data_IF_952000431828
#
_entry.id   IF_952000431828
#
_cell.length_a   1.000
_cell.length_b   1.000
_cell.length_c   1.000
_cell.angle_alpha   90.00
_cell.angle_beta   90.00
_cell.angle_gamma   90.00
#
_symmetry.space_group_name_H-M   'P 1'
#
loop_
_entity.id
_entity.type
_entity.pdbx_description
1 polymer ?
#
# COMPACT_ATOMS: atom_id res chain seq x y z
N UNK A 1 2.03 1.47 -2.20
CA UNK A 1 1.35 0.83 -1.42
C UNK A 1 -0.55 0.38 -2.00
N UNK A 2 -0.86 1.60 -2.97
CA UNK A 2 -2.29 1.23 -3.70
C UNK A 2 -1.93 0.20 -4.24
N UNK A 3 -1.17 -0.31 -5.10
CA UNK A 3 -0.83 -1.26 -5.60
C UNK A 3 -1.21 -2.75 -5.41
N UNK A 4 -0.37 -3.19 -4.26
CA UNK A 4 -0.46 -4.31 -3.11
C UNK A 4 -1.81 -4.59 -2.78
N UNK A 5 -2.91 -3.79 -2.58
CA UNK A 5 -4.44 -3.51 -2.22
C UNK A 5 -5.43 -4.51 -3.30
N UNK A 6 -4.48 -3.64 -4.50
CA UNK A 6 -5.79 -3.71 -5.95
C UNK A 6 -5.61 -5.48 -6.31
N UNK A 7 -5.03 -6.67 -5.91
CA UNK A 7 -4.95 -7.86 -5.88
C UNK A 7 -6.38 -8.49 -5.28
N UNK A 8 -7.01 -8.05 -4.46
CA UNK A 8 -7.70 -8.33 -3.73
C UNK A 8 -8.76 -7.50 -4.29
N UNK A 9 -9.61 -6.79 -4.77
CA UNK A 9 -10.55 -5.68 -5.51
C UNK A 9 -10.25 -6.76 -7.09
N UNK A 10 -9.12 -6.87 -7.43
CA UNK A 10 -9.35 -7.27 -9.09
C UNK A 10 -10.10 -9.05 -8.96
N UNK A 11 -9.70 -10.06 -7.94
CA UNK A 11 -10.02 -11.36 -7.28
C UNK A 11 -11.87 -10.93 -7.13
N UNK A 12 -12.16 -10.16 -6.51
CA UNK A 12 -13.43 -9.87 -6.21
C UNK A 12 -14.33 -9.73 -7.53
N UNK A 13 -13.76 -9.08 -8.50
CA UNK A 13 -14.12 -8.03 -9.80
C UNK A 13 -14.09 -9.91 -10.78
N UNK A 14 -13.66 -11.00 -11.37
CA UNK A 14 -13.74 -11.52 -11.76
C UNK A 14 -14.73 -12.76 -11.69
N UNK A 15 -15.40 -13.68 -12.56
CA UNK A 15 -16.28 -14.63 -12.11
C UNK A 15 -15.69 -15.49 -11.28
N UNK A 16 -15.09 -15.46 -10.01
CA UNK A 16 -14.48 -16.27 -8.94
C UNK A 16 -15.62 -17.61 -8.76
N UNK A 17 -17.05 -17.07 -8.86
CA UNK A 17 -18.34 -17.78 -8.30
C UNK A 17 -18.05 -19.16 -9.25
N UNK A 18 -17.52 -19.29 -10.50
CA UNK A 18 -17.59 -20.03 -11.55
C UNK A 18 -16.41 -21.74 -11.57
N UNK A 19 -15.91 -21.08 -10.38
CA UNK A 19 -14.74 -21.56 -10.30
C UNK A 19 -14.82 -22.74 -9.41
N UNK A 20 -14.13 -23.94 -9.26
CA UNK A 20 -14.30 -25.28 -8.19
C UNK A 20 -13.90 -24.71 -6.54
N UNK A 21 -14.43 -25.43 -5.96
CA UNK A 21 -14.44 -25.16 -4.33
C UNK A 21 -12.68 -25.30 -3.76
N UNK A 22 -11.87 -25.78 -4.45
CA UNK A 22 -10.60 -25.85 -4.57
C UNK A 22 -9.99 -24.54 -4.61
N UNK A 23 -10.64 -23.79 -5.40
CA UNK A 23 -9.77 -22.39 -6.43
C UNK A 23 -10.22 -21.29 -5.36
N UNK A 24 -11.43 -22.00 -5.45
CA UNK A 24 -12.25 -20.49 -4.59
C UNK A 24 -11.52 -20.19 -2.96
N UNK A 25 -11.10 -21.46 -2.45
CA UNK A 25 -10.77 -21.65 -1.11
C UNK A 25 -8.88 -21.00 -1.02
N UNK A 26 -8.08 -21.28 -2.48
CA UNK A 26 -7.01 -20.59 -2.69
C UNK A 26 -7.14 -19.10 -2.86
N UNK A 27 -7.61 -18.54 -3.27
CA UNK A 27 -8.31 -17.36 -3.79
C UNK A 27 -9.20 -16.30 -2.73
N UNK A 28 -9.43 -17.23 -1.52
CA UNK A 28 -9.84 -16.61 -0.23
C UNK A 28 -8.60 -16.35 0.37
N UNK A 29 -7.63 -17.34 0.29
CA UNK A 29 -6.15 -17.23 1.18
C UNK A 29 -5.71 -15.49 0.52
N UNK A 30 -5.85 -15.85 -1.02
CA UNK A 30 -5.28 -14.35 -1.33
C UNK A 30 -6.04 -13.24 -1.37
N UNK A 31 -7.28 -12.97 -1.53
CA UNK A 31 -8.24 -11.57 -0.89
C UNK A 31 -7.54 -11.84 0.41
N UNK A 32 -7.85 -12.67 1.73
CA UNK A 32 -7.37 -12.07 2.66
C UNK A 32 -5.75 -11.62 2.91
N UNK A 33 -4.65 -12.15 2.06
CA UNK A 33 -3.72 -11.67 2.33
C UNK A 33 -3.61 -10.25 1.56
N UNK A 34 -4.17 -9.87 0.56
CA UNK A 34 -4.11 -8.74 0.02
C UNK A 34 -4.95 -7.73 0.88
N UNK A 35 -5.28 -7.62 2.17
CA UNK A 35 -6.13 -6.40 2.73
C UNK A 35 -4.91 -6.43 3.55
N UNK A 36 -3.28 -6.86 3.87
CA UNK A 36 -2.43 -6.40 4.54
C UNK A 36 -1.52 -5.36 3.37
N UNK A 37 -1.65 -4.34 2.93
CA UNK A 37 -0.93 -3.81 2.55
C UNK A 37 0.67 -3.46 2.76
N UNK A 38 1.41 -4.11 1.53
CA UNK A 38 3.32 -3.90 1.25
C UNK A 38 3.48 -2.18 2.13
N UNK A 39 4.20 -2.35 2.55
CA UNK A 39 4.26 -1.25 3.40
C UNK A 39 6.15 -1.46 3.87
N UNK A 40 6.72 -0.55 3.46
CA UNK A 40 8.41 -0.16 2.93
C UNK A 40 8.20 0.97 4.00
N UNK A 41 9.34 0.00 4.88
CA UNK A 41 9.61 1.76 6.40
C UNK A 41 11.19 1.69 6.22
N UNK A 42 12.09 2.44 6.59
CA UNK A 42 13.26 2.86 6.72
C UNK A 42 13.26 2.70 8.25
N UNK A 43 14.00 2.19 8.88
CA UNK A 43 14.88 1.93 10.25
C UNK A 43 13.29 2.11 11.10
N UNK A 44 12.15 1.56 10.93
CA UNK A 44 10.95 1.62 11.46
C UNK A 44 10.11 2.83 12.02
N UNK A 45 10.79 3.87 11.13
CA UNK A 45 10.58 5.29 11.90
C UNK A 45 9.35 6.01 11.06
N UNK A 46 9.74 5.69 9.18
CA UNK A 46 9.78 6.43 8.41
C UNK A 46 8.84 5.44 7.35
N UNK A 47 7.37 5.30 7.34
CA UNK A 47 6.70 4.41 5.92
C UNK A 47 7.16 5.11 4.46
N UNK A 48 7.89 4.84 3.60
CA UNK A 48 8.19 5.19 2.68
C UNK A 48 7.02 4.96 1.66
N UNK A 49 6.40 6.28 1.93
CA UNK A 49 5.11 6.87 0.58
C UNK A 49 5.18 8.45 0.31
N UNK A 50 4.89 8.51 -0.91
CA UNK A 50 4.67 9.69 -1.88
C UNK A 50 4.62 11.00 -1.01
N UNK A 51 3.48 11.00 0.39
CA UNK A 51 3.19 11.51 1.37
C UNK A 51 4.02 12.06 2.42
N UNK A 52 4.72 10.78 2.39
CA UNK A 52 6.15 11.11 3.34
C UNK A 52 7.00 11.52 2.73
N UNK A 53 7.54 11.25 1.34
CA UNK A 53 8.45 12.18 0.57
C UNK A 53 8.15 14.04 0.67
N UNK A 54 6.64 14.02 0.35
CA UNK A 54 6.38 15.31 0.39
C UNK A 54 6.32 16.04 1.82
N UNK A 55 6.20 15.14 2.79
CA UNK A 55 6.10 16.19 4.56
C UNK A 55 8.13 15.95 4.51
N UNK A 56 8.09 15.31 4.17
CA UNK A 56 10.18 15.65 4.21
C UNK A 56 10.47 16.76 3.92
N UNK A 57 10.00 17.16 2.05
CA UNK A 57 10.51 18.09 1.29
C UNK A 57 10.11 19.32 1.80
N UNK A 58 8.62 19.49 2.13
CA UNK A 58 7.64 20.39 3.05
C UNK A 58 8.47 20.92 4.12
N UNK A 59 8.77 20.04 4.61
CA UNK A 59 9.72 20.45 6.23
C UNK A 59 10.97 21.00 6.09
N UNK A 60 11.52 20.12 4.94
CA UNK A 60 13.25 21.02 4.75
C UNK A 60 13.08 22.78 3.81
N UNK A 61 12.18 22.52 3.13
CA UNK A 61 11.84 24.07 2.78
C UNK A 61 11.21 25.02 4.05
N UNK A 62 10.39 24.63 4.56
CA UNK A 62 10.26 25.63 5.75
C UNK A 62 11.95 26.04 6.43
N UNK A 63 12.30 24.55 6.84
CA UNK A 63 13.43 24.82 7.41
C UNK A 63 14.46 25.94 7.15
N UNK A 64 14.72 25.58 5.75
CA UNK A 64 15.56 26.73 4.62
C UNK A 64 15.03 27.87 4.74
N UNK A 65 13.53 27.84 4.51
CA UNK A 65 13.15 29.46 4.47
C UNK A 65 13.50 30.54 5.96
N UNK A 66 13.06 29.27 7.25
CA UNK A 66 13.32 30.23 8.24
C UNK A 66 15.19 30.53 8.84
N UNK A 67 15.83 29.93 8.73
CA UNK A 67 17.38 30.05 8.00
C UNK A 67 17.92 31.33 7.43
N UNK A 68 17.27 31.17 6.24
CA UNK A 68 17.54 32.15 5.29
C UNK A 68 17.18 34.00 5.75
N UNK A 69 16.09 34.13 7.33
CA UNK A 69 15.73 35.11 7.57
C UNK A 69 16.97 35.91 8.88
#
# INVERSE_FOLDING_TARGET
MLKSMSVGDAIYRMDWFLLSTSEKKELLIIMMRSTVPIKFTSSFLITLSLQSFGSILRTSYSAYNVLQK
#
